data_IF_478062198404
#
_entry.id   IF_478062198404
#
_cell.length_a   1.000
_cell.length_b   1.000
_cell.length_c   1.000
_cell.angle_alpha   90.00
_cell.angle_beta   90.00
_cell.angle_gamma   90.00
#
_symmetry.space_group_name_H-M   'P 1'
#
loop_
_entity.id
_entity.type
_entity.pdbx_description
1 polymer ?
#
# COMPACT_ATOMS: atom_id res chain seq x y z
N UNK A 1 34.08 -24.61 -1.43
CA UNK A 1 34.75 -24.07 -2.49
C UNK A 1 33.88 -21.97 -1.80
N UNK A 2 34.73 -21.40 -1.95
CA UNK A 2 34.06 -20.05 -2.01
C UNK A 2 33.90 -19.69 -3.57
N UNK A 3 32.51 -19.46 -3.46
CA UNK A 3 31.97 -18.75 -4.88
C UNK A 3 33.04 -17.61 -5.48
N UNK A 4 32.65 -17.79 -6.61
CA UNK A 4 33.42 -16.53 -7.28
C UNK A 4 32.32 -15.40 -7.93
N UNK A 5 33.48 -14.51 -8.14
CA UNK A 5 32.15 -12.69 -8.01
C UNK A 5 31.55 -13.24 -9.10
N UNK A 6 31.88 -13.90 -10.07
CA UNK A 6 30.82 -13.79 -11.08
C UNK A 6 29.57 -14.86 -10.64
N UNK A 7 29.87 -15.79 -9.95
CA UNK A 7 29.04 -16.49 -9.47
C UNK A 7 27.60 -16.03 -8.62
N UNK A 8 27.98 -15.13 -7.28
CA UNK A 8 28.19 -14.40 -6.76
C UNK A 8 26.66 -13.37 -7.91
N UNK A 9 27.04 -12.38 -7.92
CA UNK A 9 26.31 -11.81 -8.89
C UNK A 9 25.51 -12.12 -9.84
N UNK A 10 25.31 -13.64 -10.57
CA UNK A 10 24.60 -14.17 -11.03
C UNK A 10 23.01 -14.50 -10.14
N UNK A 11 23.79 -15.11 -8.88
CA UNK A 11 23.20 -15.51 -7.53
C UNK A 11 22.28 -14.39 -7.06
N UNK A 12 22.65 -12.97 -7.31
CA UNK A 12 21.98 -12.12 -6.68
C UNK A 12 21.01 -11.83 -7.87
N UNK A 13 21.53 -11.70 -9.31
CA UNK A 13 20.18 -11.44 -9.66
C UNK A 13 18.86 -12.81 -10.22
N UNK A 14 19.10 -14.33 -10.03
CA UNK A 14 18.21 -15.26 -9.41
C UNK A 14 17.19 -14.87 -8.20
N UNK A 15 18.16 -14.24 -7.36
CA UNK A 15 17.01 -14.42 -5.69
C UNK A 15 16.63 -12.75 -6.22
N UNK A 16 16.95 -11.99 -6.67
CA UNK A 16 15.63 -10.80 -6.94
C UNK A 16 14.98 -10.85 -7.95
N UNK A 17 15.40 -11.68 -8.78
CA UNK A 17 14.09 -12.29 -9.57
C UNK A 17 12.66 -12.92 -8.86
N UNK A 18 13.36 -14.23 -8.23
CA UNK A 18 12.40 -15.28 -7.49
C UNK A 18 11.44 -13.97 -6.22
N UNK A 19 12.35 -13.07 -5.75
CA UNK A 19 11.63 -11.77 -4.80
C UNK A 19 10.76 -10.87 -5.47
N UNK A 20 11.05 -10.62 -7.00
CA UNK A 20 10.15 -9.74 -6.91
C UNK A 20 8.66 -11.02 -7.37
N UNK A 21 8.96 -12.06 -8.43
CA UNK A 21 7.69 -13.12 -8.71
C UNK A 21 7.01 -13.18 -7.03
N UNK A 22 7.39 -13.94 -6.38
CA UNK A 22 6.80 -14.20 -5.51
C UNK A 22 6.08 -12.98 -4.73
N UNK A 23 6.76 -11.83 -4.23
CA UNK A 23 6.18 -10.54 -4.36
C UNK A 23 4.72 -10.35 -5.15
N UNK A 24 5.18 -10.03 -6.22
CA UNK A 24 3.93 -10.30 -7.46
C UNK A 24 2.37 -10.83 -7.39
N UNK A 25 2.99 -12.16 -6.81
CA UNK A 25 1.78 -13.46 -6.90
C UNK A 25 1.07 -13.11 -5.22
N UNK A 26 1.86 -12.30 -4.22
CA UNK A 26 0.92 -12.19 -3.35
C UNK A 26 1.80 -13.26 -2.22
N UNK A 27 2.73 -13.88 -2.30
CA UNK A 27 3.32 -15.05 -1.59
C UNK A 27 4.63 -14.48 -0.72
N UNK A 28 4.32 -13.91 0.02
CA UNK A 28 5.04 -12.83 1.08
C UNK A 28 6.42 -14.12 1.51
N UNK A 29 5.84 -15.19 2.26
CA UNK A 29 6.62 -15.96 3.05
C UNK A 29 7.79 -16.34 2.17
N UNK A 30 7.71 -16.94 0.59
CA UNK A 30 8.66 -17.16 0.16
C UNK A 30 9.43 -16.23 -0.30
N UNK A 31 8.85 -14.83 -0.59
CA UNK A 31 10.01 -13.73 -0.99
C UNK A 31 10.53 -13.54 0.13
N UNK A 32 10.08 -13.57 1.27
CA UNK A 32 11.48 -13.10 2.47
C UNK A 32 12.30 -14.19 2.90
N UNK A 33 12.07 -15.44 2.66
CA UNK A 33 12.90 -16.36 2.39
C UNK A 33 14.17 -16.44 1.35
N UNK A 34 13.84 -15.78 -0.49
CA UNK A 34 14.84 -15.33 -0.60
C UNK A 34 15.40 -14.10 -0.54
N UNK A 35 14.52 -13.03 0.23
CA UNK A 35 14.98 -12.04 0.17
C UNK A 35 16.30 -11.79 1.67
N UNK A 36 16.05 -12.73 2.63
CA UNK A 36 17.22 -12.97 3.36
C UNK A 36 18.24 -13.52 2.57
N UNK A 37 18.26 -14.49 2.09
CA UNK A 37 19.33 -15.36 1.35
C UNK A 37 20.09 -13.74 0.88
N UNK A 38 19.40 -13.37 -0.13
CA UNK A 38 19.65 -11.97 -0.82
C UNK A 38 20.54 -11.00 -0.19
N UNK A 39 20.19 -10.67 0.93
CA UNK A 39 20.80 -9.90 1.68
C UNK A 39 21.95 -10.21 2.51
N UNK A 40 22.03 -11.08 2.87
CA UNK A 40 23.37 -11.86 3.23
C UNK A 40 24.09 -12.57 2.32
N UNK A 41 23.96 -12.64 0.90
CA UNK A 41 24.44 -12.37 -0.07
C UNK A 41 25.53 -11.17 -0.71
N UNK A 42 24.35 -10.42 -0.36
CA UNK A 42 24.29 -8.97 -0.50
C UNK A 42 26.04 -8.02 0.40
N UNK A 43 25.52 -8.83 1.30
CA UNK A 43 26.67 -8.58 2.99
C UNK A 43 27.87 -8.70 2.62
N UNK A 44 28.07 -10.27 2.07
CA UNK A 44 29.53 -10.72 1.93
C UNK A 44 29.88 -10.65 0.89
N UNK A 45 29.39 -9.63 -0.13
CA UNK A 45 30.15 -9.27 -1.78
C UNK A 45 30.53 -7.49 -0.80
N UNK A 46 29.53 -6.65 -0.55
CA UNK A 46 29.61 -5.53 -0.47
C UNK A 46 30.21 -5.02 1.33
N UNK A 47 29.97 -5.45 1.88
CA UNK A 47 30.36 -5.41 3.37
C UNK A 47 28.74 -4.42 4.66
N UNK A 48 29.10 -4.19 5.24
CA UNK A 48 27.69 -3.66 6.31
C UNK A 48 27.64 -2.53 5.99
N UNK A 49 28.76 -1.26 5.87
CA UNK A 49 28.44 0.50 5.40
C UNK A 49 27.95 0.33 4.20
N UNK A 50 27.69 -0.40 3.03
CA UNK A 50 27.38 -0.03 1.79
C UNK A 50 26.30 0.09 0.92
N UNK A 51 25.83 1.19 0.58
CA UNK A 51 24.84 1.50 0.06
C UNK A 51 23.33 0.20 -0.31
N UNK A 52 24.22 -0.47 -1.26
CA UNK A 52 23.72 -1.76 -1.67
C UNK A 52 23.16 -2.97 -0.42
N UNK A 53 23.61 -2.96 0.60
CA UNK A 53 23.30 -3.78 1.60
C UNK A 53 22.12 -2.68 2.29
N UNK A 54 22.14 -1.15 2.80
CA UNK A 54 21.30 -0.77 3.02
C UNK A 54 20.02 -0.60 1.91
N UNK A 55 19.89 -0.89 0.63
CA UNK A 55 18.79 -0.91 -0.19
C UNK A 55 17.89 -2.60 -0.02
N UNK A 56 19.26 -3.84 -0.04
CA UNK A 56 18.75 -4.90 0.85
C UNK A 56 17.92 -5.28 1.79
N UNK A 57 18.20 -4.48 2.84
CA UNK A 57 17.81 -4.29 4.36
C UNK A 57 16.27 -3.13 3.81
N UNK A 58 16.25 -2.47 3.62
CA UNK A 58 14.87 -1.74 2.69
C UNK A 58 13.90 -2.49 2.00
N UNK A 59 14.17 -3.28 0.97
CA UNK A 59 13.64 -4.44 0.73
C UNK A 59 12.79 -5.59 1.44
N UNK A 60 14.05 -6.39 2.25
CA UNK A 60 13.46 -7.38 3.05
C UNK A 60 12.62 -6.84 4.36
N UNK A 61 12.72 -5.61 4.63
CA UNK A 61 11.93 -4.75 5.48
C UNK A 61 10.37 -4.51 4.73
N UNK A 62 10.49 -4.37 3.95
CA UNK A 62 9.17 -4.10 3.14
C UNK A 62 7.89 -5.31 3.16
N UNK A 63 8.91 -6.45 2.64
CA UNK A 63 8.22 -7.36 2.94
C UNK A 63 7.36 -7.86 4.44
N UNK A 64 8.21 -7.30 5.41
CA UNK A 64 8.08 -7.85 6.72
C UNK A 64 6.78 -6.67 6.87
N UNK A 65 7.25 -5.38 6.46
CA UNK A 65 5.77 -4.25 6.83
C UNK A 65 4.53 -5.22 5.79
N UNK A 66 4.31 -5.96 4.92
CA UNK A 66 3.39 -6.21 4.11
C UNK A 66 2.70 -7.10 4.69
N UNK A 67 3.51 -7.99 5.31
CA UNK A 67 2.89 -9.03 6.15
C UNK A 67 2.29 -8.55 7.43
N UNK A 68 2.62 -6.91 8.05
CA UNK A 68 1.99 -6.66 9.03
C UNK A 68 3.09 -7.00 10.25
N UNK A 69 4.68 -7.50 10.21
CA UNK A 69 5.35 -7.67 10.74
C UNK A 69 6.34 -6.77 11.31
N UNK A 70 5.43 -5.79 11.49
CA UNK A 70 6.02 -4.58 12.20
C UNK A 70 7.46 -4.20 12.51
N UNK A 71 7.38 -5.11 13.75
CA UNK A 71 8.60 -5.38 14.99
C UNK A 71 9.95 -5.96 14.34
N UNK A 72 9.74 -6.91 12.80
CA UNK A 72 11.00 -7.27 12.18
C UNK A 72 11.19 -6.02 11.21
N UNK A 73 10.23 -5.38 10.70
CA UNK A 73 10.76 -4.47 9.76
C UNK A 73 11.49 -3.21 9.81
N UNK A 74 11.01 -2.66 11.59
CA UNK A 74 11.50 -1.62 11.86
C UNK A 74 13.20 -1.84 12.25
N UNK A 75 13.55 -2.30 12.76
CA UNK A 75 15.09 -2.26 12.95
C UNK A 75 15.46 -2.34 11.93
N UNK A 76 15.65 -2.98 10.63
CA UNK A 76 15.67 -3.18 9.61
C UNK A 76 16.23 -1.61 8.35
N UNK A 77 14.85 -1.14 8.86
CA UNK A 77 14.76 0.25 8.00
C UNK A 77 15.42 1.02 9.01
N UNK A 78 15.73 1.11 10.27
CA UNK A 78 16.56 1.94 11.28
C UNK A 78 18.06 1.67 10.77
N UNK A 79 18.08 0.17 10.56
CA UNK A 79 19.91 -0.29 10.28
C UNK A 79 20.36 0.81 8.15
N UNK A 80 19.07 0.47 7.83
CA UNK A 80 19.35 0.61 6.59
C UNK A 80 19.41 2.47 6.52
N UNK A 81 18.76 2.93 7.09
CA UNK A 81 18.75 4.33 7.40
C UNK A 81 19.98 5.38 7.01
N UNK A 82 20.80 4.63 8.96
CA UNK A 82 21.73 4.85 9.40
C UNK A 82 22.90 4.56 8.35
N UNK A 83 23.01 3.61 7.51
CA UNK A 83 23.98 3.09 6.89
C UNK A 83 24.12 4.08 5.74
N UNK A 84 22.56 4.86 5.01
CA UNK A 84 22.76 5.68 4.05
C UNK A 84 23.04 6.69 4.52
N UNK A 85 22.99 7.44 5.36
CA UNK A 85 23.10 8.50 6.46
C UNK A 85 24.73 8.72 6.59
N UNK A 86 25.65 7.39 6.55
CA UNK A 86 26.68 7.51 7.04
C UNK A 86 27.90 7.65 5.68
N UNK A 87 27.00 6.63 4.89
CA UNK A 87 28.00 6.71 3.85
C UNK A 87 28.08 7.66 2.68
N UNK A 88 26.44 8.32 2.43
CA UNK A 88 25.99 9.00 1.16
C UNK A 88 25.87 10.74 2.32
N UNK A 89 25.53 10.64 3.68
CA UNK A 89 25.55 11.98 4.08
C UNK A 89 23.86 11.98 4.06
N UNK A 90 23.93 13.13 5.27
CA UNK A 90 21.68 13.84 5.52
C UNK A 90 21.45 14.14 4.70
N UNK A 91 22.00 14.54 3.64
CA UNK A 91 21.55 15.48 2.20
C UNK A 91 21.09 14.56 1.09
N UNK A 92 21.30 13.40 0.97
CA UNK A 92 21.03 12.46 0.27
C UNK A 92 19.85 11.83 -0.03
N UNK A 93 19.17 11.57 -1.90
CA UNK A 93 17.96 11.20 -1.62
C UNK A 93 18.06 9.94 -0.98
N UNK A 94 18.52 9.02 -1.33
CA UNK A 94 18.52 7.91 -0.74
C UNK A 94 18.32 7.35 0.46
N UNK A 95 19.05 8.75 1.37
CA UNK A 95 19.15 8.45 3.30
C UNK A 95 17.31 9.11 3.03
N UNK A 96 16.80 9.96 2.23
CA UNK A 96 15.00 10.22 2.83
C UNK A 96 14.53 9.55 2.35
N UNK A 97 14.68 8.36 1.55
CA UNK A 97 14.18 7.07 0.77
C UNK A 97 14.02 6.30 2.20
N UNK A 98 15.03 5.84 3.08
CA UNK A 98 15.49 5.07 3.97
C UNK A 98 14.13 5.69 4.88
N UNK A 99 14.18 6.92 5.22
CA UNK A 99 13.66 7.75 6.74
C UNK A 99 12.05 7.61 6.20
N UNK A 100 11.82 8.00 4.87
CA UNK A 100 10.51 7.72 4.33
C UNK A 100 9.46 6.05 4.71
N UNK A 101 10.76 5.33 4.52
CA UNK A 101 10.12 4.06 4.46
C UNK A 101 10.20 3.63 5.96
N UNK A 102 11.33 4.13 7.13
CA UNK A 102 10.90 3.80 8.39
C UNK A 102 10.16 4.75 8.96
N UNK A 103 9.20 5.65 8.21
CA UNK A 103 7.85 6.68 8.47
C UNK A 103 6.45 6.43 8.25
N UNK A 104 6.72 5.15 7.17
CA UNK A 104 5.72 4.28 6.81
C UNK A 104 5.42 3.01 8.20
N UNK A 105 6.31 2.25 8.29
CA UNK A 105 6.22 1.60 9.44
C UNK A 105 5.90 2.09 10.81
N UNK A 106 6.59 3.08 11.05
CA UNK A 106 5.59 4.16 12.36
C UNK A 106 4.38 4.16 11.76
N UNK A 107 3.65 5.02 10.62
CA UNK A 107 2.76 5.01 10.38
C UNK A 107 1.86 4.24 10.59
N UNK A 108 2.02 2.78 9.88
CA UNK A 108 1.62 1.67 9.47
C UNK A 108 1.47 0.85 11.50
N UNK A 109 2.43 1.31 12.31
CA UNK A 109 2.25 0.72 13.89
C UNK A 109 1.47 2.03 14.74
N UNK A 110 0.65 2.85 14.03
CA UNK A 110 0.04 3.88 14.63
C UNK A 110 0.34 4.89 15.60
N UNK A 111 1.95 4.79 15.51
CA UNK A 111 3.10 5.43 15.82
C UNK A 111 3.23 6.96 14.99
N UNK A 112 2.06 7.57 15.17
CA UNK A 112 2.15 8.65 14.29
C UNK A 112 2.96 10.36 15.08
N UNK A 113 3.12 10.46 16.07
CA UNK A 113 4.08 11.10 16.45
C UNK A 113 5.81 11.08 16.02
N UNK A 114 6.57 9.54 16.07
CA UNK A 114 7.06 9.09 15.56
C UNK A 114 7.38 9.60 14.12
N UNK A 115 6.41 9.22 12.94
CA UNK A 115 6.70 9.48 11.66
C UNK A 115 6.09 10.77 11.26
N UNK A 116 5.26 11.43 11.85
CA UNK A 116 5.15 13.10 11.50
C UNK A 116 6.73 13.53 10.99
N UNK A 117 7.75 13.66 12.16
CA UNK A 117 8.81 14.58 12.08
C UNK A 117 10.08 13.65 10.94
N UNK A 118 9.89 12.59 10.40
CA UNK A 118 10.72 11.80 9.46
C UNK A 118 9.94 12.03 8.34
N UNK A 119 8.36 12.13 7.89
CA UNK A 119 8.02 12.51 6.58
C UNK A 119 8.54 14.10 6.49
N UNK A 120 8.63 14.96 7.50
CA UNK A 120 8.38 16.45 7.30
C UNK A 120 10.25 16.96 7.07
N UNK A 121 11.53 15.79 7.65
CA UNK A 121 12.75 15.92 7.08
C UNK A 121 12.51 14.74 5.61
N UNK A 122 11.85 14.62 5.31
CA UNK A 122 11.98 13.58 3.87
C UNK A 122 11.60 14.98 2.94
N UNK A 123 10.55 15.30 3.16
CA UNK A 123 10.30 15.89 2.62
C UNK A 123 11.00 17.47 2.24
N UNK A 124 11.75 17.98 3.05
CA UNK A 124 12.75 18.36 3.18
C UNK A 124 14.02 18.45 2.33
N UNK A 125 14.51 17.07 2.73
CA UNK A 125 15.79 16.54 1.58
C UNK A 125 15.24 16.20 0.37
N UNK A 126 14.32 16.16 -0.16
CA UNK A 126 13.74 15.70 -1.69
C UNK A 126 13.76 17.12 -2.24
N UNK A 127 13.17 18.22 -1.58
CA UNK A 127 12.75 19.39 -2.12
C UNK A 127 14.28 19.98 -2.64
N UNK A 128 15.31 20.06 -1.49
CA UNK A 128 16.38 20.30 -1.38
C UNK A 128 17.48 20.22 -2.91
N UNK A 129 17.61 18.78 -2.45
CA UNK A 129 18.37 17.68 -3.41
C UNK A 129 17.75 17.65 -4.91
N UNK A 130 16.66 17.40 -4.84
CA UNK A 130 16.07 16.82 -6.56
C UNK A 130 15.26 18.54 -6.98
N UNK A 131 14.51 19.17 -6.01
CA UNK A 131 13.60 20.58 -6.63
C UNK A 131 12.46 20.11 -6.16
N UNK A 132 11.62 21.33 -6.11
CA UNK A 132 10.83 21.36 -5.03
C UNK A 132 9.50 20.78 -6.08
N UNK A 133 9.63 20.64 -7.22
CA UNK A 133 8.89 20.08 -8.63
C UNK A 133 8.86 18.12 -8.40
N UNK A 134 10.26 17.75 -7.97
CA UNK A 134 10.60 16.79 -8.17
C UNK A 134 9.17 15.14 -7.95
N UNK A 135 8.75 14.38 -9.13
CA UNK A 135 7.82 13.46 -8.20
C UNK A 135 8.03 12.68 -6.58
N UNK A 136 9.44 13.09 -6.14
CA UNK A 136 9.50 12.14 -4.82
C UNK A 136 9.09 13.28 -4.08
N UNK A 137 9.32 14.27 -3.79
CA UNK A 137 8.52 15.40 -3.29
C UNK A 137 7.01 15.05 -3.51
N UNK A 138 6.34 15.28 -4.46
CA UNK A 138 4.71 14.77 -3.86
C UNK A 138 4.94 13.26 -3.50
N UNK A 139 5.62 12.76 -3.52
CA UNK A 139 5.48 11.27 -2.77
C UNK A 139 5.67 11.64 -1.05
N UNK A 140 6.43 12.29 -0.61
CA UNK A 140 6.76 12.65 0.49
C UNK A 140 5.64 13.86 1.45
N UNK A 141 5.25 14.62 0.30
CA UNK A 141 4.23 15.53 1.00
C UNK A 141 3.16 14.50 0.93
N UNK A 142 2.67 12.94 -0.33
CA UNK A 142 1.48 12.25 0.34
C UNK A 142 1.40 11.64 1.24
N UNK A 143 2.76 11.07 1.68
CA UNK A 143 2.79 10.39 2.58
C UNK A 143 2.29 11.06 4.41
N UNK A 144 2.80 12.21 4.08
CA UNK A 144 2.60 13.42 5.24
C UNK A 144 0.95 13.55 5.14
N UNK A 145 0.55 14.00 4.18
CA UNK A 145 -0.81 14.08 3.69
C UNK A 145 -1.67 13.05 4.35
N UNK A 146 -1.50 11.64 3.87
CA UNK A 146 -2.47 10.66 4.67
C UNK A 146 -2.01 10.81 6.10
N UNK A 147 -1.03 10.76 6.71
CA UNK A 147 -0.57 10.75 8.19
C UNK A 147 -1.67 11.89 8.55
N UNK A 148 -1.57 12.99 8.23
CA UNK A 148 -2.94 14.12 8.33
C UNK A 148 -4.07 13.55 8.61
N UNK A 149 -4.64 12.96 7.15
CA UNK A 149 -5.93 12.31 7.41
C UNK A 149 -6.49 11.39 8.52
N UNK A 150 -5.40 10.67 8.95
CA UNK A 150 -5.36 9.72 9.61
C UNK A 150 -5.26 10.00 11.35
N UNK A 151 -4.96 11.22 11.25
CA UNK A 151 -5.03 11.82 12.84
C UNK A 151 -6.24 12.97 12.77
N UNK A 152 -6.86 13.02 11.17
CA UNK A 152 -8.14 13.84 11.38
C UNK A 152 -7.79 15.18 11.21
N UNK A 153 -6.29 15.68 10.96
CA UNK A 153 -5.86 17.14 10.54
C UNK A 153 -6.05 17.31 9.08
N UNK A 154 -7.44 17.20 8.75
CA UNK A 154 -8.23 17.43 7.62
C UNK A 154 -7.92 18.41 6.58
N UNK A 155 -7.55 19.39 6.96
CA UNK A 155 -7.61 21.01 6.38
C UNK A 155 -5.52 21.32 5.75
N UNK A 156 -4.57 20.22 6.43
CA UNK A 156 -3.18 20.50 6.16
C UNK A 156 -2.90 19.21 5.46
N UNK A 157 -3.99 17.85 5.70
CA UNK A 157 -3.78 16.89 4.33
C UNK A 157 -4.43 17.22 2.84
N UNK A 158 -5.39 18.08 3.01
CA UNK A 158 -6.14 18.90 2.25
C UNK A 158 -4.61 19.63 1.11
N UNK A 159 -4.10 20.64 2.00
CA UNK A 159 -3.39 21.15 1.48
C UNK A 159 -2.06 20.27 0.79
N UNK A 160 -1.18 19.55 1.21
CA UNK A 160 -0.35 18.73 0.93
C UNK A 160 -0.59 17.89 0.15
N UNK A 161 -2.19 17.20 -0.42
CA UNK A 161 -2.32 16.31 -1.44
C UNK A 161 -2.99 17.42 -2.59
N UNK A 162 -3.11 18.52 -2.29
CA UNK A 162 -3.49 19.13 -3.96
C UNK A 162 -1.95 19.69 -4.35
N UNK A 163 -1.13 20.14 -3.14
CA UNK A 163 0.19 20.40 -3.47
C UNK A 163 1.38 18.94 -4.63
N UNK A 164 0.55 18.36 -3.84
CA UNK A 164 1.27 16.86 -4.65
C UNK A 164 1.14 16.23 -5.83
N UNK A 165 -0.41 16.45 -5.96
CA UNK A 165 -1.07 16.08 -7.16
C UNK A 165 -0.49 17.60 -8.16
N UNK A 166 -0.56 18.91 -7.78
CA UNK A 166 0.00 19.96 -8.96
C UNK A 166 1.51 19.52 -9.39
N UNK A 167 2.55 18.91 -8.64
CA UNK A 167 3.42 18.97 -8.88
C UNK A 167 3.60 17.54 -9.90
N UNK A 168 2.81 16.22 -9.25
CA UNK A 168 2.97 15.43 -10.61
C UNK A 168 2.20 15.60 -11.45
N UNK A 169 1.06 16.34 -11.88
CA UNK A 169 0.71 16.93 -13.13
C UNK A 169 1.37 17.90 -13.84
N UNK A 170 2.32 18.62 -13.43
CA UNK A 170 3.42 19.34 -13.84
C UNK A 170 4.44 18.55 -14.45
N UNK A 171 5.02 17.73 -13.60
CA UNK A 171 6.22 16.88 -13.94
C UNK A 171 6.01 15.63 -14.71
N UNK A 172 4.74 15.43 -14.50
CA UNK A 172 4.74 14.17 -15.41
C UNK A 172 3.19 13.75 -16.27
N UNK A 173 2.74 14.93 -16.26
CA UNK A 173 1.59 15.05 -17.22
C UNK A 173 -0.03 14.69 -17.01
N UNK A 174 -0.59 14.74 -17.43
CA UNK A 174 -2.55 14.51 -17.06
C UNK A 174 -2.19 13.26 -17.00
N UNK A 175 -1.83 12.26 -17.87
CA UNK A 175 -2.09 11.43 -18.15
C UNK A 175 -1.36 10.33 -17.83
N UNK A 176 -0.31 10.69 -16.39
CA UNK A 176 0.18 9.67 -16.34
C UNK A 176 -0.32 8.70 -15.13
N UNK A 177 0.36 7.61 -14.91
CA UNK A 177 -0.52 7.04 -13.61
C UNK A 177 -0.01 7.45 -12.35
N UNK A 178 0.98 8.25 -11.96
CA UNK A 178 1.15 8.88 -10.53
C UNK A 178 0.09 9.88 -10.64
N UNK A 179 -0.21 10.90 -11.31
CA UNK A 179 -0.88 11.79 -11.09
C UNK A 179 -2.53 11.31 -10.88
N UNK A 180 -3.06 9.70 -11.76
CA UNK A 180 -4.10 9.25 -11.16
C UNK A 180 -3.74 9.25 -9.99
N UNK A 181 -3.34 8.78 -8.78
CA UNK A 181 -2.79 7.88 -7.90
C UNK A 181 -3.24 9.46 -6.77
N UNK A 182 -2.11 10.72 -7.26
CA UNK A 182 -2.09 11.73 -6.56
C UNK A 182 -3.62 12.01 -6.07
N UNK A 183 -4.64 11.75 -7.60
CA UNK A 183 -6.53 12.42 -7.60
C UNK A 183 -7.10 11.22 -6.28
N UNK A 184 -6.76 10.28 -6.89
CA UNK A 184 -7.11 9.29 -5.66
C UNK A 184 -7.30 8.95 -4.36
N UNK A 185 -5.86 9.81 -4.18
CA UNK A 185 -6.00 10.11 -2.85
C UNK A 185 -6.10 11.48 -1.79
N UNK A 186 -6.47 12.42 -2.74
CA UNK A 186 -7.14 13.57 -2.59
C UNK A 186 -8.47 13.08 -2.45
N UNK A 187 -9.39 12.33 -3.41
CA UNK A 187 -10.69 11.69 -3.04
C UNK A 187 -11.04 10.87 -2.18
N UNK A 188 -9.73 10.03 -1.61
CA UNK A 188 -10.27 9.38 -0.43
C UNK A 188 -10.25 10.41 0.99
N UNK A 189 -9.64 11.35 1.11
CA UNK A 189 -9.63 12.73 1.83
C UNK A 189 -10.95 13.29 1.87
N UNK A 190 -11.20 13.93 0.46
CA UNK A 190 -12.80 14.05 0.65
C UNK A 190 -13.74 13.05 1.10
N UNK A 191 -13.79 11.62 0.73
CA UNK A 191 -14.80 10.87 1.24
C UNK A 191 -14.55 10.51 2.67
N UNK A 192 -13.41 10.76 3.42
CA UNK A 192 -13.47 10.55 4.90
C UNK A 192 -13.85 12.09 5.61
N UNK A 193 -13.99 13.09 4.81
CA UNK A 193 -14.89 14.25 5.08
C UNK A 193 -16.29 14.64 4.56
N UNK A 194 -16.65 13.14 4.82
CA UNK A 194 -17.80 13.24 3.93
C UNK A 194 -18.18 14.62 2.74
N UNK A 195 -17.47 14.74 1.96
CA UNK A 195 -17.45 15.75 0.48
C UNK A 195 -17.78 14.78 -0.64
N UNK A 196 -18.33 13.74 -0.72
CA UNK A 196 -18.84 12.64 -1.92
C UNK A 196 -18.72 13.39 -2.98
N UNK A 197 -19.27 14.92 -3.23
CA UNK A 197 -19.90 15.12 -4.49
C UNK A 197 -18.16 16.17 -4.81
N UNK A 198 -17.47 16.23 -4.27
CA UNK A 198 -16.05 16.82 -4.67
C UNK A 198 -14.94 15.39 -4.88
N UNK A 199 -15.04 14.17 -3.78
CA UNK A 199 -14.50 13.15 -4.25
C UNK A 199 -14.84 12.44 -5.84
N UNK A 200 -16.60 12.37 -5.83
CA UNK A 200 -16.62 11.29 -7.01
C UNK A 200 -16.04 12.36 -8.25
N UNK A 201 -15.76 12.94 -8.78
CA UNK A 201 -15.26 13.82 -9.82
C UNK A 201 -13.54 13.29 -10.03
N UNK A 202 -13.07 13.29 -8.82
CA UNK A 202 -11.54 12.86 -8.65
C UNK A 202 -11.28 11.35 -8.95
N UNK A 203 -12.37 10.35 -8.33
CA UNK A 203 -12.19 9.30 -8.51
C UNK A 203 -12.81 8.49 -10.17
N UNK A 204 -13.92 9.35 -10.61
CA UNK A 204 -13.77 8.94 -12.11
C UNK A 204 -12.28 9.85 -12.78
N UNK A 205 -11.63 10.72 -13.06
CA UNK A 205 -10.84 11.21 -13.59
C UNK A 205 -9.72 10.34 -13.65
N UNK A 206 -8.97 9.80 -12.23
CA UNK A 206 -8.39 8.95 -11.94
C UNK A 206 -8.50 7.28 -12.68
N UNK A 207 -9.95 7.01 -12.58
CA UNK A 207 -10.18 5.44 -13.38
C UNK A 207 -9.63 5.37 -14.78
N UNK A 208 -10.37 6.93 -15.70
CA UNK A 208 -9.71 7.52 -16.88
C UNK A 208 -8.80 6.83 -17.16
N UNK A 209 -7.76 8.05 -16.52
CA UNK A 209 -6.34 8.18 -16.63
C UNK A 209 -5.97 6.64 -16.80
N UNK A 210 -6.09 5.72 -15.57
CA UNK A 210 -5.60 4.33 -15.37
C UNK A 210 -5.89 3.59 -16.40
N UNK A 211 -7.49 3.80 -16.54
CA UNK A 211 -8.06 3.40 -17.93
C UNK A 211 -7.10 3.19 -19.09
N UNK A 212 -6.54 4.56 -19.63
CA UNK A 212 -5.75 4.75 -20.41
C UNK A 212 -4.56 4.33 -20.84
N UNK A 213 -3.77 4.14 -19.72
CA UNK A 213 -2.31 4.08 -19.27
C UNK A 213 -2.03 2.94 -19.04
N UNK A 214 -2.74 2.14 -18.37
CA UNK A 214 -2.68 0.68 -17.75
C UNK A 214 -3.06 -0.24 -18.26
N UNK A 215 -4.43 0.07 -18.35
CA UNK A 215 -5.67 -1.21 -19.52
C UNK A 215 -6.92 -1.21 -18.44
N UNK A 216 -8.05 -1.75 -18.79
CA UNK A 216 -8.64 -2.21 -17.60
C UNK A 216 -8.62 -3.29 -16.82
N UNK A 217 -7.83 -4.33 -16.96
CA UNK A 217 -7.53 -5.68 -16.12
C UNK A 217 -6.34 -5.20 -15.45
N UNK A 218 -6.20 -3.90 -15.51
CA UNK A 218 -4.60 -3.68 -14.27
C UNK A 218 -5.29 -3.05 -12.98
N UNK A 219 -4.20 -4.15 -11.54
CA UNK A 219 -5.10 -3.43 -10.41
C UNK A 219 -5.64 -2.10 -9.95
N UNK A 220 -4.66 -0.78 -10.33
CA UNK A 220 -5.18 -0.17 -10.16
C UNK A 220 -6.25 0.72 -10.55
N UNK A 221 -6.49 0.17 -11.75
CA UNK A 221 -8.18 0.47 -12.39
C UNK A 221 -8.86 0.18 -11.11
N UNK A 222 -8.60 -1.27 -10.90
CA UNK A 222 -9.74 -1.45 -9.87
C UNK A 222 -9.84 -0.96 -8.71
N UNK A 223 -8.77 -0.85 -8.41
CA UNK A 223 -8.38 0.01 -7.31
C UNK A 223 -9.62 1.50 -6.91
N UNK A 224 -9.48 2.32 -8.00
CA UNK A 224 -10.23 3.25 -8.20
C UNK A 224 -11.69 2.85 -8.38
N UNK A 225 -11.59 1.84 -9.05
CA UNK A 225 -13.08 1.71 -8.98
C UNK A 225 -14.04 1.06 -7.39
N UNK A 226 -12.84 0.46 -6.53
CA UNK A 226 -13.53 0.19 -5.62
C UNK A 226 -13.52 1.50 -4.73
N UNK A 227 -13.10 2.20 -4.83
CA UNK A 227 -12.83 3.62 -3.98
C UNK A 227 -14.44 4.12 -4.31
N UNK A 228 -14.53 4.21 -5.30
CA UNK A 228 -15.69 5.11 -6.27
C UNK A 228 -17.08 4.38 -5.46
N UNK A 229 -16.84 3.10 -5.56
CA UNK A 229 -18.63 2.23 -5.47
C UNK A 229 -18.32 2.37 -3.67
N UNK A 230 -17.06 2.46 -2.62
CA UNK A 230 -17.33 2.93 -1.24
C UNK A 230 -17.96 4.74 -1.22
N UNK A 231 -17.53 5.39 -2.23
CA UNK A 231 -18.45 6.83 -2.03
C UNK A 231 -19.89 6.32 -2.34
N UNK A 232 -20.37 5.92 -3.68
CA UNK A 232 -21.42 5.45 -3.79
C UNK A 232 -22.60 4.94 -2.32
N UNK A 233 -22.00 3.64 -1.99
CA UNK A 233 -21.88 2.93 -1.19
C UNK A 233 -22.64 4.16 -0.07
N UNK A 234 -21.48 4.72 0.62
CA UNK A 234 -21.56 6.01 1.86
C UNK A 234 -22.54 6.89 1.34
N UNK A 235 -22.93 7.18 0.02
CA UNK A 235 -24.10 7.76 -0.40
C UNK A 235 -25.26 6.91 -0.54
N UNK A 236 -25.25 5.73 0.11
CA UNK A 236 -26.53 4.67 -0.40
C UNK A 236 -27.25 4.49 -1.51
N UNK A 237 -26.21 4.78 -2.56
CA UNK A 237 -26.24 4.73 -3.67
C UNK A 237 -25.71 3.28 -4.28
N UNK A 238 -26.49 2.19 -3.80
CA UNK A 238 -26.11 0.83 -3.99
C UNK A 238 -26.29 0.21 -5.51
N UNK A 239 -26.85 0.73 -6.04
CA UNK A 239 -27.40 0.40 -7.36
C UNK A 239 -26.41 0.81 -8.31
N UNK A 240 -25.14 1.70 -7.91
CA UNK A 240 -24.46 2.47 -8.55
C UNK A 240 -22.65 1.76 -7.92
N UNK A 241 -22.94 1.30 -7.16
CA UNK A 241 -21.66 0.96 -5.94
C UNK A 241 -21.47 -0.73 -6.45
N UNK A 242 -22.85 -1.52 -6.36
CA UNK A 242 -22.36 -2.78 -6.80
C UNK A 242 -22.17 -3.48 -8.63
N UNK A 243 -21.92 -3.14 -8.82
CA UNK A 243 -21.52 -3.52 -10.41
C UNK A 243 -19.74 -2.86 -10.25
N UNK A 244 -19.65 -1.66 -10.21
CA UNK A 244 -18.20 -1.38 -10.00
C UNK A 244 -17.48 -1.84 -8.72
N UNK A 245 -17.73 -2.45 -7.41
CA UNK A 245 -17.43 -3.57 -6.77
C UNK A 245 -17.08 -4.97 -7.33
N UNK A 246 -18.11 -5.24 -7.75
CA UNK A 246 -18.09 -6.90 -8.25
C UNK A 246 -17.05 -6.75 -9.83
N UNK A 247 -16.81 -5.41 -10.77
CA UNK A 247 -16.00 -5.09 -11.77
C UNK A 247 -14.32 -5.33 -11.15
N UNK A 248 -14.48 -4.40 -10.01
CA UNK A 248 -13.24 -4.39 -9.37
C UNK A 248 -12.75 -5.68 -8.77
N UNK A 249 -13.62 -6.41 -7.85
CA UNK A 249 -12.94 -8.37 -7.80
C UNK A 249 -12.87 -8.54 -9.14
N UNK A 250 -13.49 -8.71 -10.16
CA UNK A 250 -13.26 -9.70 -11.04
C UNK A 250 -11.85 -9.44 -11.58
N UNK A 251 -11.57 -8.02 -11.75
CA UNK A 251 -10.04 -7.79 -12.45
C UNK A 251 -8.98 -8.06 -11.64
N UNK A 252 -9.51 -8.05 -10.26
CA UNK A 252 -8.40 -8.57 -9.14
C UNK A 252 -8.04 -9.80 -9.12
N UNK A 253 -9.45 -10.62 -8.84
CA UNK A 253 -9.26 -12.33 -9.40
C UNK A 253 -8.34 -12.40 -10.83
N UNK A 254 -8.80 -11.61 -11.78
CA UNK A 254 -7.94 -12.64 -13.03
C UNK A 254 -6.31 -12.04 -12.89
N UNK A 255 -6.13 -10.49 -12.64
CA UNK A 255 -4.75 -10.64 -12.98
C UNK A 255 -3.91 -10.51 -11.48
N UNK A 256 -4.45 -11.04 -10.22
CA UNK A 256 -3.84 -11.27 -9.31
C UNK A 256 -3.46 -12.29 -8.36
N UNK A 257 -4.53 -13.38 -8.62
CA UNK A 257 -5.38 -14.34 -8.78
C UNK A 257 -5.88 -14.43 -7.49
N UNK A 258 -6.60 -15.61 -6.90
CA UNK A 258 -7.69 -15.96 -5.90
C UNK A 258 -6.59 -15.75 -4.66
N UNK A 259 -5.15 -16.21 -4.34
CA UNK A 259 -4.66 -15.98 -3.34
C UNK A 259 -4.15 -14.97 -2.80
N UNK A 260 -4.16 -13.87 -3.82
CA UNK A 260 -4.03 -12.39 -3.36
C UNK A 260 -4.67 -11.47 -2.68
N UNK A 261 -3.83 -10.87 -1.31
CA UNK A 261 -4.32 -10.28 -0.16
C UNK A 261 -5.65 -8.96 -0.54
N UNK A 262 -4.86 -8.21 -2.21
CA UNK A 262 -6.36 -7.08 -2.45
C UNK A 262 -7.47 -7.54 -3.00
N UNK A 263 -7.10 -9.03 -3.74
CA UNK A 263 -8.77 -10.45 -3.84
C UNK A 263 -9.63 -10.31 -2.84
N UNK A 264 -8.87 -10.86 -1.84
CA UNK A 264 -9.62 -10.83 -0.68
C UNK A 264 -10.42 -9.36 0.61
N UNK A 265 -9.43 -8.26 0.29
CA UNK A 265 -9.68 -7.19 -0.07
C UNK A 265 -11.35 -6.72 -0.70
N UNK A 266 -11.09 -6.80 -2.30
CA UNK A 266 -12.80 -6.98 -2.91
C UNK A 266 -13.69 -7.14 -2.28
N UNK A 267 -13.69 -8.99 -2.28
CA UNK A 267 -14.23 -9.36 -1.51
C UNK A 267 -15.10 -9.14 0.07
N UNK A 268 -14.24 -8.78 0.72
CA UNK A 268 -14.45 -8.04 1.71
C UNK A 268 -15.29 -6.66 1.51
N UNK A 269 -14.87 -5.68 0.81
CA UNK A 269 -15.91 -4.46 0.35
C UNK A 269 -17.23 -4.74 -0.24
N UNK A 270 -17.21 -5.23 -1.16
CA UNK A 270 -18.24 -6.25 -1.48
C UNK A 270 -19.34 -7.15 -0.51
N UNK A 271 -18.73 -7.75 0.17
CA UNK A 271 -19.55 -8.26 1.52
C UNK A 271 -20.30 -7.25 2.19
N UNK A 272 -19.35 -6.20 2.22
CA UNK A 272 -19.87 -4.80 3.37
C UNK A 272 -21.09 -4.18 2.88
N UNK A 273 -21.05 -3.69 1.15
CA UNK A 273 -22.25 -3.79 0.46
C UNK A 273 -23.58 -4.48 0.55
N UNK A 274 -22.97 -5.78 0.43
CA UNK A 274 -24.54 -6.87 0.86
C UNK A 274 -25.03 -6.91 2.00
N UNK A 275 -23.71 -6.38 3.36
CA UNK A 275 -24.30 -6.16 4.39
C UNK A 275 -25.04 -5.35 4.13
N UNK A 276 -24.91 -3.68 3.97
CA UNK A 276 -25.60 -2.34 3.82
C UNK A 276 -26.79 -2.40 2.99
N UNK A 277 -27.03 -3.36 2.15
CA UNK A 277 -28.43 -3.48 1.51
C UNK A 277 -29.16 -4.76 2.48
N UNK A 278 -28.75 -5.80 3.63
CA UNK A 278 -29.45 -6.01 4.14
C UNK A 278 -29.34 -7.81 3.35
N UNK A 279 -28.57 -7.92 2.29
CA UNK A 279 -28.34 -8.91 1.59
C UNK A 279 -27.96 -9.73 2.55
N UNK A 280 -27.95 -10.10 3.47
CA UNK A 280 -26.66 -10.68 4.49
C UNK A 280 -26.52 -12.32 3.98
N UNK A 281 -27.41 -12.80 3.19
CA UNK A 281 -26.92 -14.41 2.67
C UNK A 281 -25.87 -14.58 1.56
N UNK A 282 -25.88 -12.60 0.58
CA UNK A 282 -24.66 -12.76 -0.30
C UNK A 282 -23.10 -12.15 0.62
N UNK A 283 -23.81 -11.60 1.77
CA UNK A 283 -22.49 -11.20 1.94
C UNK A 283 -21.26 -12.08 2.88
N UNK A 284 -22.21 -13.24 3.61
CA UNK A 284 -21.89 -14.57 4.17
C UNK A 284 -20.08 -15.54 3.73
N UNK A 285 -20.82 -15.51 2.08
CA UNK A 285 -19.92 -16.32 1.47
C UNK A 285 -18.36 -16.13 1.17
N UNK A 286 -18.80 -14.43 0.96
CA UNK A 286 -17.49 -13.43 0.34
C UNK A 286 -16.74 -12.87 1.53
N UNK A 287 -17.50 -12.62 2.61
CA UNK A 287 -16.91 -12.55 4.21
C UNK A 287 -16.01 -13.87 4.35
N UNK A 288 -16.37 -14.68 4.62
CA UNK A 288 -15.49 -16.51 4.79
C UNK A 288 -14.68 -16.82 3.90
N UNK A 289 -14.88 -16.43 2.45
CA UNK A 289 -13.85 -16.43 1.43
C UNK A 289 -12.52 -15.38 1.59
N UNK A 290 -12.81 -14.41 1.80
CA UNK A 290 -11.69 -13.35 2.11
C UNK A 290 -11.02 -13.83 3.44
N UNK A 291 -11.34 -14.17 4.63
CA UNK A 291 -10.92 -14.64 6.26
C UNK A 291 -9.68 -15.49 5.39
N UNK A 292 -10.35 -16.53 4.60
CA UNK A 292 -9.45 -17.85 4.49
C UNK A 292 -8.59 -17.70 4.01
N UNK A 293 -8.75 -17.05 2.38
CA UNK A 293 -7.48 -16.13 1.93
C UNK A 293 -6.75 -15.58 2.48
N UNK A 294 -6.71 -14.39 3.36
CA UNK A 294 -6.24 -13.63 4.11
C UNK A 294 -5.23 -15.03 4.95
N UNK A 295 -5.81 -15.61 5.72
CA UNK A 295 -5.18 -16.34 6.58
C UNK A 295 -3.95 -17.43 5.89
N UNK A 296 -4.20 -17.88 4.42
CA UNK A 296 -3.36 -18.50 4.09
C UNK A 296 -1.98 -17.36 3.52
N UNK A 297 -2.59 -16.40 2.94
CA UNK A 297 -1.83 -15.45 2.08
C UNK A 297 -0.45 -14.86 3.41
N UNK A 298 -1.48 -13.89 4.63
CA UNK A 298 -0.83 -12.80 5.47
C UNK A 298 -0.82 -13.72 6.80
N UNK A 299 -1.14 -14.65 7.09
CA UNK A 299 -1.12 -15.39 8.77
C UNK A 299 -2.52 -14.23 9.09
N UNK A 300 -3.10 -15.13 10.30
CA UNK A 300 -4.04 -15.06 11.21
C UNK A 300 -3.97 -13.82 12.14
N UNK A 301 -2.35 -13.89 12.04
CA UNK A 301 -1.77 -12.10 13.07
C UNK A 301 -2.16 -11.08 12.48
N UNK A 302 -2.20 -11.08 11.19
CA UNK A 302 -2.52 -9.63 10.13
C UNK A 302 -3.79 -9.21 10.50
N UNK A 303 -3.88 -7.98 10.73
CA UNK A 303 -5.12 -6.52 11.10
C UNK A 303 -6.12 -6.92 10.13
N UNK A 304 -5.82 -7.43 8.77
CA UNK A 304 -6.94 -7.19 7.60
C UNK A 304 -8.04 -8.96 8.06
N UNK A 305 -7.18 -9.98 8.62
CA UNK A 305 -8.19 -10.61 9.50
C UNK A 305 -8.39 -10.61 10.20
N UNK A 306 -7.97 -10.18 11.15
CA UNK A 306 -9.43 -9.42 12.49
C UNK A 306 -10.22 -8.85 12.26
N UNK A 307 -9.89 -8.13 11.07
CA UNK A 307 -11.05 -7.12 10.86
C UNK A 307 -12.58 -7.61 9.88
N UNK A 308 -11.85 -8.75 8.87
CA UNK A 308 -12.76 -9.04 8.61
C UNK A 308 -13.51 -10.21 9.41
N UNK A 309 -12.73 -10.88 10.24
CA UNK A 309 -13.66 -12.06 11.18
C UNK A 309 -14.46 -10.84 12.24
N UNK A 310 -14.13 -9.34 12.49
CA UNK A 310 -15.00 -8.61 13.07
C UNK A 310 -16.23 -8.99 12.41
N UNK A 311 -15.90 -8.41 10.97
CA UNK A 311 -17.34 -7.50 9.91
C UNK A 311 -18.27 -9.17 10.14
N UNK A 312 -17.80 -9.95 9.76
CA UNK A 312 -18.19 -11.98 9.46
C UNK A 312 -18.93 -11.29 11.06
N UNK A 313 -18.49 -11.60 12.10
CA UNK A 313 -19.04 -11.94 13.92
C UNK A 313 -20.53 -10.65 13.67
N UNK A 314 -20.47 -9.34 12.66
CA UNK A 314 -21.90 -8.36 13.19
C UNK A 314 -22.15 -8.64 12.21
N UNK A 315 -22.39 -9.28 11.03
CA UNK A 315 -23.29 -9.67 9.74
C UNK A 315 -24.55 -10.73 11.20
N UNK A 316 -23.01 -11.94 11.39
CA UNK A 316 -23.96 -12.67 12.64
C UNK A 316 -24.65 -12.16 13.30
N UNK A 317 -24.51 -11.55 14.01
CA UNK A 317 -25.51 -10.61 14.88
C UNK A 317 -26.71 -10.19 14.64
N UNK A 318 -26.34 -9.47 13.21
CA UNK A 318 -27.95 -8.54 12.37
C UNK A 318 -28.31 -9.88 12.10
N UNK A 319 -27.94 -10.78 11.70
CA UNK A 319 -29.25 -12.42 11.32
C UNK A 319 -29.82 -12.88 12.68
N UNK A 320 -28.93 -12.50 14.12
CA UNK A 320 -29.48 -13.08 15.31
C UNK A 320 -28.90 -14.17 15.67
N UNK A 321 -27.92 -15.17 14.58
CA UNK A 321 -27.01 -15.81 14.95
C UNK A 321 -25.78 -15.97 15.95
N UNK A 322 -26.19 -15.68 17.17
CA UNK A 322 -25.11 -14.85 18.48
C UNK A 322 -24.27 -16.19 18.43
N UNK A 323 -24.62 -17.77 18.36
CA UNK A 323 -23.50 -17.99 18.94
C UNK A 323 -22.54 -18.26 17.75
N UNK A 324 -22.69 -18.22 16.15
CA UNK A 324 -21.70 -17.76 15.69
C UNK A 324 -21.47 -16.72 15.32
N UNK A 325 -21.26 -15.51 15.97
CA UNK A 325 -20.79 -14.30 16.41
C UNK A 325 -19.37 -14.65 17.38
N UNK A 326 -20.00 -15.45 17.86
CA UNK A 326 -18.72 -15.77 19.27
C UNK A 326 -17.35 -16.45 18.76
#
# INVERSE_FOLDING_TARGET
MMMTEEEIDNKILILNEKVIDFRNDGNYIQAIAFAEELRDLIWQKVGYDHPDYAASLNNLAELYRSMGRYNDAEPLFRQAAEICRKSLGEAHPDYATSLNNLALVYYSMGRYDDAEPLFCQVTEIWGKSLGEDHPNCATGLNNLAELYRSIGRYSEAERLFRQATEIRRKSLGEDHPNYAASLNNLAILYRSMGRYNEAEPLFRKAIEIWRRSLGEDHPNYATSLNNLALVYDSMGRYSEAEPLFRQATEIRRKSLGEDHPDYSQSLNNLAGLYYSMGRYSDAEPLYRKAIENWGKSLGEDHPAYAQSLNNLAELYRSMGRYSDAE
#
